data_IF_513580440937
#
_entry.id   IF_513580440937
#
_cell.length_a   1.000
_cell.length_b   1.000
_cell.length_c   1.000
_cell.angle_alpha   90.00
_cell.angle_beta   90.00
_cell.angle_gamma   90.00
#
_symmetry.space_group_name_H-M   'P 1'
#
loop_
_entity.id
_entity.type
_entity.pdbx_description
1 polymer ?
#
# COMPACT_ATOMS: atom_id res chain seq x y z
N UNK A 1 -20.46 -8.76 -42.39
CA UNK A 1 -19.91 -9.00 -41.85
C UNK A 1 -18.41 -8.39 -40.84
N UNK A 2 -17.87 -7.87 -41.66
CA UNK A 2 -16.49 -7.43 -41.20
C UNK A 2 -16.66 -6.46 -39.68
N UNK A 3 -17.70 -5.33 -40.42
CA UNK A 3 -18.13 -4.69 -38.86
C UNK A 3 -18.20 -5.28 -37.61
N UNK A 4 -18.44 -6.77 -37.63
CA UNK A 4 -18.89 -6.97 -36.06
C UNK A 4 -17.86 -7.19 -35.45
N UNK A 5 -16.86 -7.21 -35.46
CA UNK A 5 -15.12 -7.48 -34.83
C UNK A 5 -15.04 -6.07 -34.12
N UNK A 6 -15.22 -4.83 -34.83
CA UNK A 6 -14.76 -3.96 -34.05
C UNK A 6 -15.68 -3.53 -32.39
N UNK A 7 -16.81 -4.02 -32.88
CA UNK A 7 -17.64 -3.72 -31.38
C UNK A 7 -17.42 -4.69 -30.10
N UNK A 8 -16.59 -5.36 -30.38
CA UNK A 8 -15.69 -6.07 -29.23
C UNK A 8 -14.71 -5.51 -28.46
N UNK A 9 -14.30 -4.93 -29.29
CA UNK A 9 -13.22 -3.77 -28.40
C UNK A 9 -13.65 -2.58 -27.99
N UNK A 10 -14.41 -2.75 -28.55
CA UNK A 10 -15.61 -1.01 -27.88
C UNK A 10 -15.68 -1.43 -26.42
N UNK A 11 -16.20 -2.96 -25.80
CA UNK A 11 -17.17 -3.37 -24.76
C UNK A 11 -15.73 -3.23 -23.74
N UNK A 12 -14.66 -3.63 -23.91
CA UNK A 12 -14.00 -4.51 -22.79
C UNK A 12 -13.16 -2.64 -22.60
N UNK A 13 -13.12 -2.15 -23.57
CA UNK A 13 -12.29 -0.60 -22.86
C UNK A 13 -13.42 -0.22 -21.62
N UNK A 14 -14.69 -0.33 -21.67
CA UNK A 14 -15.24 -0.03 -20.49
C UNK A 14 -15.54 -0.62 -19.72
N UNK A 15 -15.11 -2.02 -19.43
CA UNK A 15 -15.17 -2.98 -17.99
C UNK A 15 -14.14 -2.77 -17.45
N UNK A 16 -13.02 -2.13 -17.80
CA UNK A 16 -12.05 -2.16 -17.24
C UNK A 16 -12.32 -0.39 -16.80
N UNK A 17 -13.09 0.47 -16.86
CA UNK A 17 -13.13 1.70 -16.17
C UNK A 17 -14.19 0.95 -14.97
N UNK A 18 -14.53 0.86 -14.73
CA UNK A 18 -15.52 0.47 -13.74
C UNK A 18 -15.47 0.44 -12.44
N UNK A 19 -13.79 -0.08 -12.77
CA UNK A 19 -13.25 -1.26 -11.36
C UNK A 19 -12.57 -0.25 -10.79
N UNK A 20 -12.80 1.27 -10.77
CA UNK A 20 -11.96 2.10 -10.25
C UNK A 20 -12.61 3.19 -9.16
N UNK A 21 -13.87 2.42 -8.76
CA UNK A 21 -14.73 3.41 -7.83
C UNK A 21 -14.64 3.21 -6.15
N UNK A 22 -13.62 2.72 -5.99
CA UNK A 22 -13.42 2.59 -4.33
C UNK A 22 -12.21 2.95 -3.70
N UNK A 23 -12.31 3.68 -2.27
CA UNK A 23 -10.83 4.16 -1.78
C UNK A 23 -9.44 3.14 -2.69
N UNK A 24 -9.04 3.65 -2.52
CA UNK A 24 -7.13 3.21 -2.98
C UNK A 24 -6.57 3.91 -2.56
N UNK A 25 -5.32 3.69 -2.59
CA UNK A 25 -4.22 3.98 -1.71
C UNK A 25 -4.00 5.04 -2.87
N UNK A 26 -3.84 6.53 -2.92
CA UNK A 26 -3.28 7.39 -3.46
C UNK A 26 -2.15 7.86 -3.34
N UNK A 27 -1.58 8.32 -1.79
CA UNK A 27 0.09 8.04 -1.53
C UNK A 27 0.50 7.50 -0.36
N UNK A 28 1.52 7.20 0.00
CA UNK A 28 2.23 6.90 1.23
C UNK A 28 3.31 7.44 1.36
N UNK A 29 3.92 7.08 2.78
CA UNK A 29 5.26 7.91 3.41
C UNK A 29 5.21 6.77 3.91
N UNK A 30 6.42 5.82 3.32
CA UNK A 30 7.10 5.68 2.32
C UNK A 30 6.12 5.84 1.52
N UNK A 31 7.02 6.01 0.03
CA UNK A 31 6.39 5.76 -0.96
C UNK A 31 6.26 4.69 -1.52
N UNK A 32 5.70 4.18 -2.85
CA UNK A 32 6.15 2.48 -3.12
C UNK A 32 7.48 2.74 -3.84
N UNK A 33 8.11 1.53 -3.57
CA UNK A 33 9.74 1.72 -4.04
C UNK A 33 10.68 2.34 -3.42
N UNK A 34 10.35 2.81 -2.26
CA UNK A 34 11.26 3.92 -1.53
C UNK A 34 12.28 3.28 -1.02
N UNK A 35 13.11 3.95 -1.29
CA UNK A 35 14.53 3.56 -0.36
C UNK A 35 14.87 4.25 0.80
N UNK A 36 14.80 4.12 2.42
CA UNK A 36 14.95 4.89 2.87
C UNK A 36 15.50 4.39 4.21
N UNK A 37 16.01 4.91 5.06
CA UNK A 37 17.49 5.04 5.40
C UNK A 37 16.70 5.45 6.93
N UNK A 38 16.02 6.57 7.33
CA UNK A 38 15.48 6.55 8.11
C UNK A 38 13.41 6.18 8.22
N UNK A 39 13.33 4.97 9.25
CA UNK A 39 12.12 4.96 8.96
C UNK A 39 11.04 5.64 9.80
N UNK A 40 10.13 6.37 9.61
CA UNK A 40 9.35 6.86 10.72
C UNK A 40 8.53 6.15 11.37
N UNK A 41 8.16 6.42 12.54
CA UNK A 41 7.30 5.73 13.45
C UNK A 41 6.45 4.74 12.94
N UNK A 42 5.50 5.66 12.35
CA UNK A 42 4.17 5.43 11.52
C UNK A 42 4.53 5.22 10.03
N UNK A 43 3.88 4.66 9.05
CA UNK A 43 3.67 4.74 8.02
C UNK A 43 2.22 5.37 7.69
N UNK A 44 2.48 6.37 6.67
CA UNK A 44 1.07 7.17 6.41
C UNK A 44 0.54 6.67 5.37
N UNK A 45 -0.54 6.38 5.01
CA UNK A 45 -1.45 5.84 4.01
C UNK A 45 -2.57 7.01 3.85
N UNK A 46 -2.57 7.40 2.68
CA UNK A 46 -3.58 8.46 2.16
C UNK A 46 -4.53 7.42 1.23
N UNK A 47 -5.79 7.86 1.46
CA UNK A 47 -6.84 6.53 0.43
C UNK A 47 -7.57 8.04 -0.23
N UNK A 48 -8.06 7.59 -1.62
CA UNK A 48 -8.74 8.30 -1.97
C UNK A 48 -10.26 8.26 -1.52
N UNK A 49 -10.72 7.66 -0.72
CA UNK A 49 -11.80 7.87 0.22
C UNK A 49 -11.68 7.86 1.79
N UNK A 50 -12.57 7.90 2.41
CA UNK A 50 -12.65 7.64 3.91
C UNK A 50 -12.43 6.18 4.31
N UNK A 51 -11.53 5.49 4.81
CA UNK A 51 -11.89 3.75 5.51
C UNK A 51 -10.84 3.51 6.86
N UNK A 52 -11.30 2.31 7.10
CA UNK A 52 -10.62 1.90 8.32
C UNK A 52 -10.41 1.05 7.83
N UNK A 53 -9.05 0.79 8.46
CA UNK A 53 -7.95 -0.53 8.43
C UNK A 53 -8.41 -1.64 9.12
N UNK A 54 -8.98 -2.74 8.52
CA UNK A 54 -9.30 -4.37 9.75
C UNK A 54 -8.69 -4.98 9.76
N UNK A 55 -6.89 -5.06 8.99
CA UNK A 55 -6.00 -5.46 9.25
C UNK A 55 -4.75 -5.20 8.37
N UNK A 56 -3.44 -5.37 9.48
CA UNK A 56 -2.15 -5.01 8.34
C UNK A 56 -1.00 -5.77 9.06
N UNK A 57 -0.20 -5.95 8.01
CA UNK A 57 0.84 -6.24 8.58
C UNK A 57 1.73 -6.06 7.93
N UNK A 58 2.81 -6.62 8.22
CA UNK A 58 4.31 -6.07 7.76
C UNK A 58 4.98 -6.99 7.42
N UNK A 59 6.10 -7.38 6.35
CA UNK A 59 7.00 -8.87 6.05
C UNK A 59 7.99 -8.35 5.44
N UNK A 60 9.16 -8.48 6.31
CA UNK A 60 10.67 -8.21 6.01
C UNK A 60 11.20 -9.51 5.12
N UNK A 61 11.61 -9.20 3.69
CA UNK A 61 12.14 -10.10 2.52
C UNK A 61 11.18 -11.65 3.19
N UNK A 62 11.87 -12.87 3.20
CA UNK A 62 11.24 -13.94 2.69
C UNK A 62 10.53 -14.06 4.36
N UNK A 63 11.09 -13.46 5.09
CA UNK A 63 10.50 -13.74 6.38
C UNK A 63 8.76 -13.93 6.69
N UNK A 64 8.10 -14.40 8.20
CA UNK A 64 7.43 -14.52 8.20
C UNK A 64 6.23 -13.26 8.69
N UNK A 65 4.70 -13.48 8.34
CA UNK A 65 4.44 -11.79 7.99
C UNK A 65 4.31 -11.44 9.71
N UNK A 66 4.35 -10.22 10.04
CA UNK A 66 4.10 -9.78 11.09
C UNK A 66 3.24 -8.99 11.24
N UNK A 67 2.04 -9.08 12.30
CA UNK A 67 0.55 -8.58 12.42
C UNK A 67 0.92 -7.21 13.11
N UNK A 68 0.26 -5.91 12.65
CA UNK A 68 0.15 -5.02 13.17
C UNK A 68 -0.82 -4.60 13.82
N UNK A 69 -1.08 -3.68 14.65
CA UNK A 69 -2.13 -3.24 15.25
C UNK A 69 -2.56 -2.06 14.05
N UNK A 70 -4.06 -2.54 14.02
CA UNK A 70 -4.82 -1.56 12.91
C UNK A 70 -5.47 -0.60 13.77
N UNK A 71 -4.95 0.56 13.20
CA UNK A 71 -5.81 2.03 13.76
C UNK A 71 -6.79 1.71 14.06
N UNK A 72 -7.78 2.28 15.18
CA UNK A 72 -9.03 2.41 15.60
C UNK A 72 -9.61 3.66 14.29
N UNK A 73 -9.05 4.43 14.30
CA UNK A 73 -9.63 6.01 13.62
C UNK A 73 -10.14 5.71 11.62
N UNK A 74 -10.70 6.25 11.66
CA UNK A 74 -11.22 6.13 9.84
C UNK A 74 -10.81 7.40 9.31
N UNK A 75 -10.72 7.25 8.08
CA UNK A 75 -10.13 8.57 7.65
C UNK A 75 -9.81 8.29 5.90
N UNK A 76 -8.96 9.42 5.22
CA UNK A 76 -8.62 9.48 4.29
C UNK A 76 -7.48 9.00 4.43
N UNK A 77 -6.82 9.77 5.35
CA UNK A 77 -5.21 9.50 6.02
C UNK A 77 -5.30 8.63 7.43
N UNK A 78 -4.66 7.84 6.98
CA UNK A 78 -4.37 6.39 8.37
C UNK A 78 -3.48 6.04 8.57
N UNK A 79 -2.68 6.72 9.76
CA UNK A 79 -1.10 6.58 10.41
C UNK A 79 -0.98 4.99 10.73
N UNK A 80 0.00 4.03 10.03
CA UNK A 80 -0.09 2.55 11.00
C UNK A 80 1.27 2.55 11.49
N UNK A 81 1.46 2.48 12.64
CA UNK A 81 2.73 2.62 14.14
C UNK A 81 3.16 1.26 13.51
N UNK A 82 4.15 0.96 13.17
CA UNK A 82 5.89 0.14 13.18
C UNK A 82 6.19 0.21 14.04
N UNK A 83 7.04 -1.13 14.46
CA UNK A 83 8.41 -1.24 14.83
C UNK A 83 9.40 -0.81 14.57
N UNK A 84 10.34 -1.14 15.09
CA UNK A 84 12.10 -0.22 14.55
C UNK A 84 12.17 -1.21 13.77
N UNK A 85 12.35 -1.07 12.06
CA UNK A 85 12.78 -1.92 11.03
C UNK A 85 14.29 -1.77 11.09
N UNK A 86 14.83 -2.68 10.76
CA UNK A 86 16.01 -2.93 10.62
C UNK A 86 15.89 -3.18 8.69
N UNK A 87 17.34 -2.61 8.23
CA UNK A 87 17.77 -3.00 6.75
C UNK A 87 17.22 -4.03 6.25
N UNK A 88 16.12 -4.32 4.91
CA UNK A 88 15.94 -5.32 4.26
C UNK A 88 14.58 -4.47 3.80
N UNK A 89 14.19 -5.33 2.61
CA UNK A 89 12.90 -5.31 1.74
C UNK A 89 11.91 -5.62 2.16
N UNK A 90 10.47 -4.71 2.51
CA UNK A 90 9.50 -4.44 3.23
C UNK A 90 8.06 -4.63 2.40
N UNK A 91 7.13 -5.34 2.91
CA UNK A 91 6.03 -5.72 1.90
C UNK A 91 4.91 -5.05 3.22
N UNK A 92 4.46 -3.94 3.09
CA UNK A 92 3.17 -3.70 4.04
C UNK A 92 1.76 -3.95 3.41
N UNK A 93 0.89 -4.93 4.21
CA UNK A 93 -0.44 -5.36 3.74
C UNK A 93 -1.59 -4.99 4.25
N UNK A 94 -2.41 -4.51 3.61
CA UNK A 94 -3.26 -3.92 4.55
C UNK A 94 -4.39 -4.59 3.59
N UNK A 95 -5.85 -4.43 4.55
CA UNK A 95 -7.29 -4.57 4.24
C UNK A 95 -7.97 -3.19 4.84
N UNK A 96 -8.77 -3.00 4.10
CA UNK A 96 -9.74 -1.36 4.37
C UNK A 96 -10.82 -1.72 4.12
N UNK A 97 -11.62 -1.86 5.35
CA UNK A 97 -13.33 -0.82 4.78
C UNK A 97 -13.82 0.23 4.37
N UNK A 98 -14.14 0.27 3.06
CA UNK A 98 -14.92 2.14 2.76
C UNK A 98 -15.80 2.04 4.22
N UNK A 99 -15.74 3.42 4.78
CA UNK A 99 -16.55 4.18 5.42
C UNK A 99 -18.17 4.33 4.99
N UNK A 100 -18.18 4.42 3.57
CA UNK A 100 -19.61 4.97 2.66
C UNK A 100 -20.24 3.88 2.63
N UNK A 101 -19.48 2.52 2.05
CA UNK A 101 -20.41 1.40 1.76
C UNK A 101 -20.36 -0.10 2.25
N UNK A 102 -18.77 0.47 3.38
CA UNK A 102 -18.26 -1.16 3.71
C UNK A 102 -17.39 -1.85 3.09
N UNK A 103 -17.34 -1.62 2.03
CA UNK A 103 -16.37 -2.28 0.74
C UNK A 103 -15.19 -2.48 0.98
N UNK A 104 -14.69 -3.97 1.02
CA UNK A 104 -13.70 -4.25 1.28
C UNK A 104 -12.43 -4.09 0.04
N UNK A 105 -11.04 -3.81 0.52
CA UNK A 105 -10.01 -3.39 -0.57
C UNK A 105 -9.02 -3.87 -0.02
N UNK A 106 -8.55 -4.37 -0.68
CA UNK A 106 -6.61 -5.01 -0.22
C UNK A 106 -5.71 -4.10 -0.98
N UNK A 107 -4.44 -3.70 -0.30
CA UNK A 107 -3.59 -3.18 -1.06
C UNK A 107 -2.08 -4.19 -0.51
N UNK A 108 -1.27 -3.44 -1.34
CA UNK A 108 0.10 -3.79 -0.79
C UNK A 108 1.30 -2.25 -0.77
N UNK A 109 2.26 -1.79 -0.22
CA UNK A 109 3.02 -1.24 -0.13
C UNK A 109 4.23 -1.82 -0.01
N UNK A 110 5.41 -1.38 -0.59
CA UNK A 110 6.94 -2.26 -0.97
C UNK A 110 7.84 -0.97 -0.52
N UNK A 111 8.73 -0.97 0.24
CA UNK A 111 10.10 0.11 0.21
C UNK A 111 10.78 -0.83 0.93
N UNK A 112 12.18 0.16 0.71
CA UNK A 112 13.13 -0.92 1.48
C UNK A 112 13.92 0.01 2.38
N UNK A 113 14.52 -1.12 3.28
CA UNK A 113 15.20 0.10 4.44
C UNK A 113 16.72 0.22 4.20
N UNK A 114 17.61 0.60 4.67
CA UNK A 114 19.34 0.54 4.18
C UNK A 114 19.59 1.20 5.32
N UNK A 115 21.07 0.80 5.55
CA UNK A 115 21.73 1.05 6.49
C UNK A 115 22.32 2.65 5.73
N UNK A 116 22.57 3.38 7.19
CA UNK A 116 23.25 4.75 6.74
C UNK A 116 24.77 4.47 7.07
N UNK A 117 24.85 3.40 8.20
CA UNK A 117 26.14 3.00 8.53
C UNK A 117 26.78 2.49 7.34
N UNK A 118 26.35 1.68 6.56
CA UNK A 118 26.45 0.44 5.68
C UNK A 118 27.22 1.60 4.38
N UNK A 119 26.31 2.64 4.47
CA UNK A 119 27.17 3.24 2.76
C UNK A 119 28.31 3.66 3.53
N UNK A 120 28.25 4.55 4.84
CA UNK A 120 29.32 5.35 4.96
C UNK A 120 30.59 5.07 4.59
N UNK A 121 30.80 3.69 4.91
CA UNK A 121 32.27 2.97 4.70
C UNK A 121 32.69 2.14 3.65
N UNK A 122 31.63 2.74 3.65
CA UNK A 122 32.46 2.12 2.52
C UNK A 122 33.53 2.63 2.06
N UNK A 123 33.55 3.02 2.93
CA UNK A 123 34.81 3.19 3.13
C UNK A 123 35.08 2.70 3.07
N UNK A 124 35.67 2.87 2.84
CA UNK A 124 36.42 2.43 3.44
C UNK A 124 36.29 2.34 2.70
#
# INVERSE_FOLDING_TARGET
MKKVTLLAGAVLALAALGVQAHAHLKTSNPKEGAVVTDVPAAISLTFSESARITAVSIQKDQEPKQKLTAPTTAGKQIDVAVPALSPGAYTLSWRVASTDDNHIMSGELHFKVVSTKADTPAKH
#
